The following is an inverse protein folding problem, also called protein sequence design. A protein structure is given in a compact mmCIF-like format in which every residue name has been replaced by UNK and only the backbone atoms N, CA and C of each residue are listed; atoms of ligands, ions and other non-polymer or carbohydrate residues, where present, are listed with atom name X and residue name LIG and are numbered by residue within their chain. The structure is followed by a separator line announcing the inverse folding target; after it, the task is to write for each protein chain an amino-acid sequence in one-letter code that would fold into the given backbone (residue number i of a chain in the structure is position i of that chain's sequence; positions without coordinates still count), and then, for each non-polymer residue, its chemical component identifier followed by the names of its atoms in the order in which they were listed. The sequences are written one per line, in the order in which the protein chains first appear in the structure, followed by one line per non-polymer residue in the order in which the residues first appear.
data_IF_554759482579
#
_entry.id   IF_554759482579
#
_cell.length_a   1.000
_cell.length_b   1.000
_cell.length_c   1.000
_cell.angle_alpha   90.00
_cell.angle_beta   90.00
_cell.angle_gamma   90.00
#
_symmetry.space_group_name_H-M   'P 1'
#
loop_
_entity.id
_entity.type
_entity.pdbx_description
1 polymer ?
#
# COMPACT_ATOMS: atom_id res chain seq x y z
N UNK A 1 -5.07 -17.67 5.67
CA UNK A 1 -4.71 -16.49 6.55
C UNK A 1 -3.66 -16.46 5.53
N UNK A 2 -3.19 -14.97 5.07
CA UNK A 2 -2.47 -14.54 4.47
C UNK A 2 -1.34 -13.19 4.56
N UNK A 3 -0.40 -14.38 4.91
CA UNK A 3 0.63 -13.37 5.72
C UNK A 3 2.02 -13.62 4.90
N UNK A 4 2.24 -11.86 4.06
CA UNK A 4 3.20 -11.62 2.82
C UNK A 4 4.35 -11.18 3.98
N UNK A 5 5.22 -11.70 4.08
CA UNK A 5 6.85 -11.66 4.43
C UNK A 5 7.67 -11.43 3.38
N UNK A 6 8.42 -10.42 4.05
CA UNK A 6 9.94 -10.15 3.17
C UNK A 6 11.11 -10.66 4.29
N UNK A 7 12.01 -11.56 3.76
CA UNK A 7 12.67 -11.99 4.25
C UNK A 7 14.22 -11.49 3.95
N UNK A 8 14.85 -11.12 4.37
CA UNK A 8 15.85 -10.10 4.02
C UNK A 8 16.56 -9.76 2.52
N UNK A 9 15.07 -9.10 1.99
CA UNK A 9 14.88 -8.54 0.52
C UNK A 9 16.07 -8.27 0.20
N UNK A 10 16.64 -7.92 -0.89
CA UNK A 10 18.23 -7.26 -1.42
C UNK A 10 17.53 -6.58 -2.63
N UNK A 11 17.47 -5.66 -3.31
CA UNK A 11 17.24 -5.10 -4.45
C UNK A 11 18.38 -4.44 -5.26
N UNK A 12 18.98 -4.37 -6.54
CA UNK A 12 20.22 -3.53 -6.96
C UNK A 12 19.55 -3.56 -8.02
N UNK A 13 20.18 -2.11 -8.87
CA UNK A 13 20.54 -2.24 -10.09
C UNK A 13 21.60 -0.93 -10.91
N UNK A 14 22.22 -2.23 -11.23
CA UNK A 14 24.02 -2.21 -11.45
C UNK A 14 24.51 -2.36 -10.24
N UNK A 15 25.37 -1.26 -10.07
CA UNK A 15 26.32 -1.33 -8.67
C UNK A 15 25.32 -0.67 -7.75
N UNK A 16 24.56 0.03 -7.74
CA UNK A 16 23.74 0.79 -6.79
C UNK A 16 22.86 -0.35 -5.83
N UNK A 17 22.47 -0.50 -4.32
CA UNK A 17 21.67 -0.97 -4.04
C UNK A 17 20.84 -0.23 -3.31
N UNK A 18 19.34 -0.59 -3.91
CA UNK A 18 18.39 -0.01 -3.58
C UNK A 18 17.58 -0.12 -2.47
N UNK A 19 17.64 -1.58 -2.04
CA UNK A 19 17.24 -2.52 -0.65
C UNK A 19 18.19 -3.23 -0.17
N UNK A 20 18.46 -3.28 1.05
CA UNK A 20 19.67 -3.81 1.52
C UNK A 20 18.95 -4.93 2.55
N UNK A 21 19.17 -5.91 2.99
CA UNK A 21 18.63 -6.91 3.56
C UNK A 21 16.95 -6.41 4.29
N UNK A 22 16.28 -6.05 3.76
CA UNK A 22 15.02 -5.54 4.15
C UNK A 22 14.15 -6.57 4.57
N UNK A 23 13.79 -6.85 6.13
CA UNK A 23 12.24 -7.80 6.46
C UNK A 23 11.53 -6.47 6.79
N UNK A 24 10.35 -7.27 6.48
CA UNK A 24 8.60 -6.70 6.94
C UNK A 24 7.94 -8.06 7.20
N UNK A 25 6.64 -8.00 7.58
CA UNK A 25 5.90 -8.40 7.23
C UNK A 25 4.29 -7.95 7.33
N UNK A 26 3.80 -8.53 6.44
CA UNK A 26 2.10 -7.61 6.70
C UNK A 26 1.26 -9.61 7.08
N UNK A 27 0.75 -9.07 8.51
CA UNK A 27 -0.12 -10.38 9.05
C UNK A 27 -1.26 -9.97 8.26
N UNK A 28 -2.34 -10.88 8.25
CA UNK A 28 -3.46 -11.63 7.57
C UNK A 28 -4.78 -11.07 8.05
N UNK A 29 -5.30 -10.03 7.62
CA UNK A 29 -6.21 -9.38 7.64
C UNK A 29 -5.92 -8.06 8.02
N UNK A 30 -4.07 -7.68 8.17
CA UNK A 30 -4.26 -6.04 8.52
C UNK A 30 -3.68 -5.50 7.36
N UNK A 31 -3.49 -4.28 7.63
CA UNK A 31 -3.25 -2.88 7.11
C UNK A 31 -1.77 -2.60 7.40
N UNK A 32 -0.25 -2.74 6.94
CA UNK A 32 1.27 -2.11 7.71
C UNK A 32 1.63 -1.33 6.83
N UNK A 33 1.41 0.25 6.93
CA UNK A 33 1.99 1.53 6.94
C UNK A 33 3.02 1.34 6.32
N UNK A 34 4.02 1.56 5.31
CA UNK A 34 5.16 2.15 5.20
C UNK A 34 5.93 3.29 4.89
N UNK A 35 6.49 3.76 5.73
CA UNK A 35 6.84 5.21 5.44
C UNK A 35 8.27 5.74 5.20
N UNK A 36 8.47 6.83 4.69
CA UNK A 36 9.84 7.17 4.63
C UNK A 36 9.89 8.57 3.10
N UNK A 37 10.79 9.05 3.54
CA UNK A 37 11.07 10.16 2.40
C UNK A 37 11.24 9.55 0.93
N UNK A 38 10.81 10.35 0.26
CA UNK A 38 10.94 9.68 -1.24
C UNK A 38 12.54 8.98 -1.64
N UNK A 39 12.21 8.47 -2.75
CA UNK A 39 13.73 7.76 -2.64
C UNK A 39 14.39 6.17 -1.57
N UNK A 40 13.44 6.65 -0.30
CA UNK A 40 14.06 5.46 0.48
C UNK A 40 13.96 4.20 0.53
N UNK A 41 13.34 3.34 -0.74
CA UNK A 41 13.00 2.56 -1.65
C UNK A 41 11.71 2.20 -1.31
N UNK A 42 10.87 2.36 -1.04
CA UNK A 42 9.37 1.62 -0.74
C UNK A 42 9.13 1.46 -2.30
N UNK A 43 8.60 2.26 -2.82
CA UNK A 43 7.72 1.40 -4.21
C UNK A 43 8.82 0.61 -4.91
N UNK A 44 10.12 0.29 -4.90
CA UNK A 44 10.70 -0.78 -5.07
C UNK A 44 10.80 -1.97 -4.69
N UNK A 45 10.83 -2.17 -3.08
CA UNK A 45 9.95 -3.13 -2.61
C UNK A 45 8.33 -3.71 -2.61
N UNK A 46 7.89 -2.77 -3.37
CA UNK A 46 6.22 -3.13 -3.43
C UNK A 46 6.50 -3.06 -5.10
N UNK A 47 7.34 -3.24 -6.05
CA UNK A 47 7.54 -3.58 -7.19
C UNK A 47 8.28 -5.09 -7.18
N UNK A 48 9.12 -5.22 -6.08
CA UNK A 48 10.00 -6.64 -5.95
C UNK A 48 8.63 -7.50 -5.37
N UNK A 49 8.32 -6.92 -4.80
CA UNK A 49 6.47 -8.21 -3.95
C UNK A 49 5.73 -8.75 -5.66
N UNK A 50 5.81 -8.00 -6.15
CA UNK A 50 4.43 -8.85 -7.52
C UNK A 50 5.36 -9.17 -8.96
N UNK A 51 7.07 -8.68 -8.46
CA UNK A 51 7.68 -9.51 -9.71
C UNK A 51 8.61 -8.29 -10.44
N UNK A 52 7.94 -7.05 -10.56
CA UNK A 52 8.48 -5.88 -11.28
C UNK A 52 9.69 -5.35 -11.20
N UNK A 53 10.43 -5.84 -9.85
CA UNK A 53 11.53 -5.84 -9.48
C UNK A 53 12.87 -7.12 -9.44
N UNK A 54 13.70 -7.25 -9.82
CA UNK A 54 14.51 -8.22 -9.56
C UNK A 54 15.28 -8.03 -8.21
N UNK A 55 15.02 -9.15 -7.60
CA UNK A 55 16.02 -9.37 -6.35
C UNK A 55 17.13 -9.77 -6.54
N UNK A 56 18.20 -9.35 -5.88
CA UNK A 56 19.88 -9.36 -5.74
C UNK A 56 20.29 -10.87 -4.32
N UNK A 57 18.90 -10.63 -3.51
CA UNK A 57 18.70 -11.35 -2.18
C UNK A 57 18.01 -11.77 -1.78
N UNK A 58 17.82 -12.37 -0.76
CA UNK A 58 16.32 -12.64 -0.25
C UNK A 58 15.30 -13.23 -0.63
N UNK A 59 13.97 -13.53 0.08
CA UNK A 59 13.20 -14.08 -0.73
C UNK A 59 11.49 -12.89 -0.32
N UNK A 60 10.68 -13.13 -0.84
CA UNK A 60 9.25 -12.71 -0.39
C UNK A 60 8.11 -13.99 -0.37
N UNK A 61 7.56 -14.39 0.40
CA UNK A 61 7.19 -15.30 0.86
C UNK A 61 5.53 -14.48 1.50
N UNK A 62 4.28 -15.81 0.97
CA UNK A 62 2.92 -15.28 1.28
C UNK A 62 2.53 -17.34 1.74
N UNK A 63 2.39 -16.97 3.40
CA UNK A 63 2.37 -18.22 3.81
C UNK A 63 2.84 -19.45 4.25
N UNK A 64 4.67 -18.49 4.32
CA UNK A 64 5.67 -19.39 4.14
C UNK A 64 6.06 -20.20 3.09
N UNK A 65 5.31 -19.70 1.99
CA UNK A 65 5.36 -20.00 0.23
C UNK A 65 6.47 -19.45 -0.67
N UNK A 66 7.52 -19.56 -1.28
CA UNK A 66 7.57 -18.15 -2.10
C UNK A 66 6.86 -17.80 -3.33
N UNK A 67 6.62 -16.42 -3.44
CA UNK A 67 5.21 -16.05 -4.20
C UNK A 67 5.53 -16.04 -5.76
N UNK A 68 4.75 -16.57 -5.89
CA UNK A 68 4.95 -17.07 -7.67
C UNK A 68 4.89 -16.05 -8.38
N UNK A 69 6.11 -15.75 -9.48
CA UNK A 69 6.82 -15.09 -10.22
C UNK A 69 5.86 -15.20 -11.61
N UNK A 70 5.29 -16.18 -11.96
CA UNK A 70 5.05 -16.61 -13.25
C UNK A 70 3.71 -17.48 -12.92
N UNK A 71 2.39 -17.05 -13.31
CA UNK A 71 1.46 -17.57 -13.51
C UNK A 71 0.20 -16.60 -13.56
N UNK A 72 -1.10 -17.54 -13.70
CA UNK A 72 -2.06 -16.67 -14.21
C UNK A 72 -2.85 -16.04 -13.03
N UNK A 73 -2.76 -16.80 -12.30
CA UNK A 73 -2.91 -16.03 -10.14
C UNK A 73 -1.61 -15.62 -9.72
N UNK A 74 -2.09 -14.05 -9.66
CA UNK A 74 -1.12 -13.15 -9.11
C UNK A 74 -1.71 -13.24 -7.33
N UNK A 75 -1.04 -14.04 -6.05
CA UNK A 75 -1.85 -13.68 -4.99
C UNK A 75 -1.54 -12.06 -4.52
N UNK A 76 -0.53 -11.81 -5.26
CA UNK A 76 -0.28 -9.68 -4.85
C UNK A 76 -1.15 -8.79 -6.03
N UNK A 77 -2.00 -8.24 -5.72
CA UNK A 77 -2.27 -6.97 -6.69
C UNK A 77 -1.33 -5.86 -6.20
N UNK A 78 -1.06 -5.05 -7.26
CA UNK A 78 -0.69 -3.54 -6.88
C UNK A 78 -1.75 -2.51 -7.63
N UNK A 79 -1.70 -1.22 -6.75
CA UNK A 79 -2.32 -0.53 -6.98
C UNK A 79 -1.20 0.73 -7.26
N UNK A 80 -1.02 1.69 -8.60
CA UNK A 80 -0.05 2.07 -8.67
C UNK A 80 -0.62 3.76 -8.08
N UNK A 81 0.83 4.74 -7.95
CA UNK A 81 0.20 5.73 -7.39
C UNK A 81 -0.14 6.79 -8.70
N UNK A 82 0.10 6.69 -10.05
CA UNK A 82 -0.97 7.65 -11.22
C UNK A 82 -2.06 6.36 -11.64
N UNK A 83 -3.12 7.39 -11.13
CA UNK A 83 -4.25 6.95 -11.60
C UNK A 83 -4.48 6.73 -13.30
N UNK A 84 -4.17 7.74 -13.51
CA UNK A 84 -3.87 7.66 -15.15
C UNK A 84 -3.19 6.87 -16.11
N UNK A 85 -1.90 6.34 -15.77
CA UNK A 85 -0.93 5.16 -16.22
C UNK A 85 -1.94 3.85 -15.69
N UNK A 86 -2.46 3.96 -14.84
CA UNK A 86 -2.86 2.72 -14.23
C UNK A 86 -4.20 1.97 -15.17
N UNK A 87 -4.88 2.51 -16.15
CA UNK A 87 -5.91 2.65 -16.90
C UNK A 87 -5.45 2.12 -18.26
N UNK A 88 -5.88 1.72 -19.31
CA UNK A 88 -5.65 2.04 -20.83
C UNK A 88 -6.99 2.60 -21.00
N UNK A 89 -6.57 4.22 -21.51
CA UNK A 89 -7.37 5.09 -22.12
C UNK A 89 -8.14 4.16 -23.12
N UNK A 90 -8.26 3.47 -24.06
CA UNK A 90 -9.06 2.47 -24.55
C UNK A 90 -10.13 1.67 -24.40
N UNK A 91 -9.63 1.26 -23.15
CA UNK A 91 -10.88 0.04 -22.70
C UNK A 91 -11.65 0.99 -21.57
N UNK A 92 -13.32 -0.10 -21.42
CA UNK A 92 -14.00 0.88 -20.83
C UNK A 92 -13.57 0.48 -19.29
N UNK A 93 -14.22 1.27 -18.14
CA UNK A 93 -13.69 0.63 -16.93
C UNK A 93 -14.47 -1.19 -16.48
N UNK A 94 -15.45 -1.30 -17.01
CA UNK A 94 -15.81 -2.98 -16.83
C UNK A 94 -14.64 -3.69 -17.68
N UNK A 95 -14.29 -3.50 -18.82
CA UNK A 95 -13.52 -3.75 -19.49
C UNK A 95 -12.19 -4.08 -18.57
N UNK A 96 -11.29 -2.70 -18.20
CA UNK A 96 -10.56 -2.98 -17.37
C UNK A 96 -10.38 -3.74 -16.47
N UNK A 97 -11.70 -4.05 -15.56
CA UNK A 97 -11.68 -4.54 -14.62
C UNK A 97 -11.99 -5.94 -14.46
N UNK A 98 -12.31 -6.54 -16.22
CA UNK A 98 -12.41 -7.84 -16.96
C UNK A 98 -11.53 -8.37 -17.51
N UNK A 99 -10.32 -8.08 -17.33
CA UNK A 99 -9.16 -7.82 -17.99
C UNK A 99 -8.55 -8.43 -16.63
N UNK A 100 -8.59 -8.23 -15.55
CA UNK A 100 -7.83 -8.31 -14.27
C UNK A 100 -8.53 -9.95 -13.72
N UNK A 101 -9.85 -10.03 -14.17
CA UNK A 101 -10.72 -11.59 -13.68
C UNK A 101 -9.60 -12.68 -14.17
N UNK A 102 -9.62 -13.54 -13.55
CA UNK A 102 -9.12 -14.83 -13.81
C UNK A 102 -9.88 -15.21 -14.61
N UNK A 103 -8.89 -15.83 -16.19
CA UNK A 103 -9.51 -16.48 -17.26
C UNK A 103 -10.39 -17.75 -16.70
N UNK A 104 -11.40 -17.63 -15.91
CA UNK A 104 -12.44 -19.02 -15.86
C UNK A 104 -13.34 -19.24 -16.33
N UNK A 105 -14.00 -19.88 -16.61
CA UNK A 105 -15.00 -20.55 -17.90
C UNK A 105 -16.25 -19.78 -16.91
N UNK A 106 -16.34 -18.30 -16.55
CA UNK A 106 -17.24 -17.98 -16.47
C UNK A 106 -18.35 -16.93 -17.19
N UNK A 107 -19.65 -17.49 -17.36
CA UNK A 107 -20.81 -17.33 -18.36
C UNK A 107 -20.69 -15.20 -18.26
N UNK A 108 -20.88 -14.95 -19.52
CA UNK A 108 -20.87 -13.78 -19.77
C UNK A 108 -21.77 -12.96 -18.79
N UNK A 109 -22.97 -13.34 -18.42
CA UNK A 109 -23.89 -12.92 -17.33
C UNK A 109 -23.03 -13.05 -15.89
N UNK A 110 -22.23 -13.97 -15.22
CA UNK A 110 -21.40 -14.10 -14.30
C UNK A 110 -20.58 -13.28 -14.54
N UNK A 111 -19.87 -12.90 -15.23
CA UNK A 111 -18.35 -11.76 -15.51
C UNK A 111 -19.24 -10.08 -15.26
N UNK A 112 -20.48 -9.72 -15.73
CA UNK A 112 -21.24 -8.53 -15.58
C UNK A 112 -21.77 -8.76 -14.06
N UNK A 113 -22.11 -9.53 -13.50
CA UNK A 113 -22.51 -9.55 -12.25
C UNK A 113 -21.32 -9.16 -11.47
N UNK A 114 -20.22 -9.50 -11.76
CA UNK A 114 -18.50 -9.56 -10.56
C UNK A 114 -18.75 -8.34 -11.07
N UNK A 115 -18.24 -7.70 -12.53
CA UNK A 115 -18.06 -6.27 -11.99
C UNK A 115 -18.97 -5.11 -11.70
N UNK A 116 -20.19 -5.17 -11.75
CA UNK A 116 -21.33 -4.64 -10.56
C UNK A 116 -20.75 -4.63 -9.30
N UNK A 117 -20.77 -5.80 -9.05
CA UNK A 117 -20.23 -5.97 -7.61
C UNK A 117 -18.98 -5.21 -6.90
N UNK A 118 -18.09 -5.34 -8.18
CA UNK A 118 -16.96 -4.81 -7.78
C UNK A 118 -17.07 -2.91 -7.75
N UNK A 119 -17.72 -2.72 -8.24
CA UNK A 119 -17.90 -1.31 -8.98
C UNK A 119 -18.84 -0.82 -7.19
N UNK A 120 -20.05 -1.22 -6.95
CA UNK A 120 -20.51 -1.17 -5.81
C UNK A 120 -19.22 -0.85 -4.85
N UNK A 121 -18.54 -2.04 -4.74
CA UNK A 121 -17.68 -2.08 -3.38
C UNK A 121 -16.89 -0.95 -3.46
N UNK A 122 -16.47 -0.42 -4.39
CA UNK A 122 -15.79 1.07 -4.89
C UNK A 122 -16.34 1.72 -4.92
N UNK A 123 -17.86 1.96 -4.52
CA UNK A 123 -18.54 3.31 -4.61
C UNK A 123 -19.21 3.59 -5.85
N UNK A 124 -19.18 2.92 -6.78
CA UNK A 124 -19.28 3.50 -8.15
C UNK A 124 -20.24 2.99 -8.90
N UNK A 125 -21.43 3.86 -9.64
CA UNK A 125 -22.76 2.75 -10.27
C UNK A 125 -22.17 2.04 -11.14
N UNK A 126 -22.67 0.64 -11.07
CA UNK A 126 -22.74 -0.35 -12.08
C UNK A 126 -22.93 0.31 -13.68
N UNK A 127 -23.83 0.84 -13.99
CA UNK A 127 -24.43 1.40 -14.80
C UNK A 127 -23.19 2.33 -15.55
N UNK A 128 -22.43 2.27 -15.05
CA UNK A 128 -20.82 3.21 -15.30
C UNK A 128 -19.65 2.15 -16.18
N UNK A 129 -19.89 0.76 -16.15
CA UNK A 129 -19.12 -0.11 -16.32
C UNK A 129 -18.74 0.29 -18.23
N UNK A 130 -19.81 1.23 -18.91
CA UNK A 130 -19.20 1.65 -20.12
C UNK A 130 -18.56 2.52 -20.33
N UNK A 131 -17.85 3.64 -19.41
CA UNK A 131 -17.05 4.70 -18.93
C UNK A 131 -16.15 4.27 -19.32
N UNK A 132 -15.57 5.63 -20.03
CA UNK A 132 -13.86 5.24 -20.30
C UNK A 132 -13.14 6.65 -19.44
N UNK A 133 -12.15 5.82 -19.22
CA UNK A 133 -11.38 6.32 -17.91
C UNK A 133 -11.48 8.18 -17.97
N UNK A 134 -11.20 8.82 -19.24
CA UNK A 134 -11.13 10.10 -19.23
C UNK A 134 -12.22 10.79 -18.99
N UNK A 135 -13.45 10.18 -18.77
CA UNK A 135 -14.58 10.81 -18.47
C UNK A 135 -14.60 10.85 -16.89
N UNK A 136 -13.89 10.31 -15.89
CA UNK A 136 -13.92 10.01 -14.64
C UNK A 136 -13.13 10.87 -14.05
N UNK A 137 -12.90 11.56 -12.51
CA UNK A 137 -12.60 12.29 -11.96
C UNK A 137 -11.38 11.50 -11.48
N UNK A 138 -10.11 11.88 -10.86
CA UNK A 138 -9.16 11.44 -10.46
C UNK A 138 -9.24 10.53 -9.66
N UNK A 139 -10.41 10.55 -8.20
CA UNK A 139 -10.53 9.92 -7.16
C UNK A 139 -11.26 8.45 -8.04
N UNK A 140 -12.28 9.30 -8.80
CA UNK A 140 -12.89 7.80 -9.69
C UNK A 140 -12.00 6.27 -9.92
N UNK A 141 -11.54 7.03 -10.93
CA UNK A 141 -10.28 6.10 -11.77
C UNK A 141 -9.33 5.60 -10.52
N UNK A 142 -8.78 6.36 -9.29
CA UNK A 142 -8.48 5.61 -8.29
C UNK A 142 -9.01 3.99 -7.22
N UNK A 143 -10.71 4.70 -7.45
CA UNK A 143 -11.62 3.62 -6.96
C UNK A 143 -11.55 2.60 -8.23
N UNK A 144 -11.37 2.83 -9.48
CA UNK A 144 -11.98 2.05 -10.46
C UNK A 144 -10.17 0.70 -10.15
N UNK A 145 -9.24 1.32 -10.13
CA UNK A 145 -7.47 1.03 -9.82
C UNK A 145 -8.06 -0.01 -9.00
N UNK A 146 -8.50 0.04 -7.75
CA UNK A 146 -8.77 -0.75 -6.37
C UNK A 146 -9.49 -1.62 -7.05
N UNK A 147 -10.61 -1.31 -7.58
CA UNK A 147 -11.44 -2.32 -8.02
C UNK A 147 -10.94 -3.79 -8.78
N UNK A 148 -10.12 -2.98 -10.17
CA UNK A 148 -9.44 -3.70 -10.82
C UNK A 148 -8.87 -4.47 -10.22
N UNK A 149 -7.75 -3.94 -9.07
CA UNK A 149 -6.84 -5.45 -8.35
C UNK A 149 -7.68 -6.22 -7.04
N UNK A 150 -8.96 -6.11 -7.45
CA UNK A 150 -9.70 -6.99 -6.11
C UNK A 150 -10.40 -7.87 -7.12
N UNK A 151 -10.61 -7.58 -8.89
CA UNK A 151 -10.89 -8.69 -9.74
C UNK A 151 -10.04 -9.84 -9.75
N UNK A 152 -8.69 -9.87 -9.55
CA UNK A 152 -7.42 -10.82 -9.35
C UNK A 152 -8.31 -11.73 -8.08
N UNK A 153 -8.83 -11.28 -7.38
CA UNK A 153 -8.76 -11.89 -5.75
C UNK A 153 -7.75 -12.35 -5.34
N UNK A 154 -7.10 -11.00 -5.18
CA UNK A 154 -5.71 -10.93 -4.53
C UNK A 154 -5.59 -11.77 -2.88
N UNK A 155 -5.04 -12.12 -2.56
CA UNK A 155 -4.96 -12.50 -1.08
C UNK A 155 -4.09 -10.90 -0.22
N UNK A 156 -3.00 -10.45 -0.53
CA UNK A 156 -2.54 -9.23 -0.45
C UNK A 156 -2.53 -7.84 -1.38
N UNK A 157 -2.99 -6.67 -0.83
CA UNK A 157 -2.99 -5.58 -2.31
C UNK A 157 -2.35 -4.69 -1.37
N UNK A 158 -1.31 -4.32 -2.53
CA UNK A 158 -0.06 -3.30 -2.25
C UNK A 158 -0.29 -1.73 -2.67
N UNK A 159 -0.76 -0.82 -1.96
CA UNK A 159 -1.28 0.50 -2.34
C UNK A 159 -0.05 1.41 -2.42
N UNK A 160 0.75 1.41 -3.61
CA UNK A 160 1.62 2.87 -3.49
C UNK A 160 1.30 4.12 -3.77
N UNK A 161 1.65 4.50 -3.26
CA UNK A 161 1.13 6.18 -2.85
C UNK A 161 -0.30 6.32 -3.47
N UNK A 162 -1.40 5.97 -3.42
CA UNK A 162 -2.84 5.85 -3.94
C UNK A 162 -3.24 7.15 -3.75
N UNK A 163 -2.86 7.77 -2.48
CA UNK A 163 -3.60 9.13 -2.95
C UNK A 163 -3.23 10.07 -2.74
N UNK A 164 -1.53 10.61 -3.25
CA UNK A 164 -0.54 11.11 -3.14
C UNK A 164 -0.93 12.20 -4.47
N UNK A 165 -1.44 11.82 -5.49
CA UNK A 165 -2.43 12.80 -6.54
C UNK A 165 -3.57 13.53 -6.26
N UNK A 166 -4.23 12.94 -5.37
CA UNK A 166 -5.58 13.26 -5.09
C UNK A 166 -5.72 15.13 -3.97
N UNK A 167 -6.88 15.67 -4.78
CA UNK A 167 -7.43 16.46 -2.98
C UNK A 167 -8.01 16.03 -2.22
N UNK A 168 -7.29 16.49 -0.90
CA UNK A 168 -7.55 16.67 0.72
C UNK A 168 -9.29 16.00 0.73
N UNK A 169 -10.23 16.25 0.19
CA UNK A 169 -11.29 15.80 -0.21
C UNK A 169 -11.56 14.33 -0.46
N UNK A 170 -11.29 14.40 -1.50
CA UNK A 170 -11.24 13.32 -1.80
C UNK A 170 -10.16 12.16 -1.80
N UNK A 171 -8.96 12.26 -1.17
CA UNK A 171 -8.30 11.63 -0.09
C UNK A 171 -9.22 10.98 0.88
N UNK A 172 -9.57 11.89 2.02
CA UNK A 172 -10.30 11.23 2.74
C UNK A 172 -11.76 9.92 2.23
N UNK A 173 -12.14 10.33 1.19
CA UNK A 173 -13.11 9.12 0.24
C UNK A 173 -12.82 7.92 0.25
N UNK A 174 -11.42 7.62 -0.50
CA UNK A 174 -10.56 6.73 -1.03
C UNK A 174 -9.86 6.42 0.73
N UNK A 175 -9.80 6.72 1.29
CA UNK A 175 -9.01 6.18 2.61
C UNK A 175 -10.34 5.77 3.38
N UNK A 176 -11.79 5.99 3.36
CA UNK A 176 -12.64 5.62 4.20
C UNK A 176 -12.88 4.18 3.37
N UNK A 177 -13.10 4.14 1.95
CA UNK A 177 -13.13 3.14 1.59
C UNK A 177 -11.75 1.76 1.50
N UNK A 178 -10.64 2.19 1.79
CA UNK A 178 -9.45 1.16 1.68
C UNK A 178 -9.71 0.53 3.25
N UNK A 179 -10.53 1.20 3.91
CA UNK A 179 -10.87 0.59 5.66
C UNK A 179 -12.01 -0.14 5.77
N UNK A 180 -13.21 0.28 4.74
CA UNK A 180 -14.26 -0.61 4.87
C UNK A 180 -13.60 -1.93 3.73
N UNK A 181 -12.84 -1.58 2.31
CA UNK A 181 -12.71 -2.87 2.38
C UNK A 181 -11.86 -4.03 2.86
N UNK A 182 -10.82 -3.59 3.84
CA UNK A 182 -10.01 -4.06 4.63
C UNK A 182 -11.11 -4.67 5.91
N UNK A 183 -11.87 -4.34 6.24
CA UNK A 183 -12.84 -4.80 7.26
C UNK A 183 -14.04 -5.58 6.70
N UNK A 184 -14.51 -5.49 5.49
CA UNK A 184 -15.29 -6.75 5.16
C UNK A 184 -15.11 -7.96 4.45
N UNK A 185 -13.79 -7.04 3.59
CA UNK A 185 -13.14 -8.25 2.52
C UNK A 185 -12.07 -9.50 3.66
N UNK A 186 -11.29 -8.74 4.93
CA UNK A 186 -10.84 -9.47 5.62
C UNK A 186 -9.10 -9.46 4.77
N UNK A 187 -8.65 -8.20 4.02
CA UNK A 187 -7.95 -7.57 3.24
C UNK A 187 -6.97 -7.72 3.96
N UNK A 188 -5.56 -7.78 3.36
CA UNK A 188 -4.20 -8.04 3.90
C UNK A 188 -3.67 -6.67 2.97
N UNK A 189 -3.40 -5.76 3.89
CA UNK A 189 -2.42 -4.73 2.65
C UNK A 189 -1.22 -4.35 2.78
N UNK A 190 0.41 -4.20 2.11
CA UNK A 190 0.59 -3.38 2.78
C UNK A 190 0.54 -1.59 1.66
N UNK A 191 0.41 -0.93 2.74
CA UNK A 191 -0.01 0.60 2.57
C UNK A 191 0.65 1.71 2.28
N UNK A 192 1.52 2.21 1.41
CA UNK A 192 2.50 3.14 1.09
C UNK A 192 2.61 4.72 1.21
N UNK A 193 3.13 5.41 2.02
CA UNK A 193 2.50 6.76 1.55
C UNK A 193 4.08 7.27 2.35
N UNK A 194 4.27 8.74 1.85
CA UNK A 194 4.83 9.63 2.57
C UNK A 194 4.47 10.76 3.31
N UNK A 195 2.53 10.44 3.59
CA UNK A 195 2.16 11.01 4.59
C UNK A 195 2.10 10.12 6.06
N UNK A 196 2.24 10.63 6.95
CA UNK A 196 2.32 9.89 8.08
C UNK A 196 0.53 10.10 8.47
N UNK A 197 0.33 11.33 8.62
CA UNK A 197 -1.23 11.44 8.76
C UNK A 197 -2.64 10.04 8.16
N UNK A 198 -1.97 10.13 6.95
CA UNK A 198 -2.50 9.01 6.18
C UNK A 198 -2.36 7.83 6.69
N UNK A 199 -1.21 6.96 6.90
CA UNK A 199 -0.60 6.12 7.38
C UNK A 199 -1.42 6.18 8.79
N UNK A 200 -1.32 6.98 10.08
CA UNK A 200 -1.97 7.01 10.91
C UNK A 200 -3.39 6.82 11.24
N UNK A 201 -4.25 6.85 10.37
CA UNK A 201 -5.53 6.14 9.67
C UNK A 201 -5.65 5.37 9.32
N UNK A 202 -5.32 4.77 8.46
CA UNK A 202 -5.50 3.47 7.77
C UNK A 202 -4.52 2.20 8.34
N UNK A 203 -3.89 2.30 8.85
CA UNK A 203 -2.70 1.54 9.66
C UNK A 203 -2.86 1.21 10.80
N UNK A 204 -2.76 -0.27 11.04
CA UNK A 204 -2.70 -1.29 12.48
C UNK A 204 -0.82 -0.75 13.02
N UNK A 205 -0.67 -1.30 12.37
CA UNK A 205 1.27 -1.30 12.13
C UNK A 205 2.14 -0.36 11.03
N UNK A 206 3.28 -0.26 10.86
CA UNK A 206 4.01 1.27 10.45
C UNK A 206 5.35 0.73 10.30
N UNK A 207 5.98 0.56 9.37
CA UNK A 207 7.29 0.38 9.16
C UNK A 207 7.90 1.87 8.91
N UNK A 208 8.70 2.13 9.23
CA UNK A 208 10.03 3.59 8.33
C UNK A 208 11.21 2.60 7.98
N UNK A 209 11.15 3.46 6.11
CA UNK A 209 11.83 3.22 5.20
C UNK A 209 13.20 4.27 5.42
N UNK A 210 14.45 3.92 5.27
CA UNK A 210 15.64 4.99 5.23
C UNK A 210 16.87 4.27 4.63
N UNK A 211 16.97 4.76 3.22
CA UNK A 211 18.26 4.60 2.88
C UNK A 211 18.03 2.82 2.27
N UNK A 212 17.08 2.36 1.71
CA UNK A 212 17.28 1.03 1.45
C UNK A 212 16.62 -0.19 2.48
N UNK A 213 16.82 0.45 4.09
CA UNK A 213 16.47 -0.39 5.17
C UNK A 213 15.48 -0.01 5.88
N UNK A 214 14.21 -1.33 6.70
CA UNK A 214 13.46 -1.07 7.79
C UNK A 214 14.18 -0.22 8.89
N UNK A 215 14.17 0.90 9.41
CA UNK A 215 14.86 1.45 10.83
C UNK A 215 14.27 1.46 12.04
N UNK A 216 12.68 1.10 11.44
CA UNK A 216 11.87 1.19 13.08
C UNK A 216 10.69 0.38 12.37
N UNK A 217 9.77 -0.39 13.40
CA UNK A 217 8.43 -1.04 12.88
C UNK A 217 7.92 -1.43 14.07
N UNK A 218 6.61 -1.17 14.15
CA UNK A 218 5.59 -1.64 15.49
C UNK A 218 4.32 -1.14 15.08
N UNK A 219 3.19 -1.42 15.92
CA UNK A 219 2.14 -0.76 16.42
C UNK A 219 1.84 0.62 16.07
N UNK A 220 1.35 1.18 15.07
CA UNK A 220 1.26 2.78 14.66
C UNK A 220 1.47 3.85 15.78
N UNK A 221 0.39 3.12 16.91
CA UNK A 221 0.25 4.71 17.61
C UNK A 221 2.08 4.18 18.69
N UNK A 222 2.69 3.41 19.15
CA UNK A 222 4.03 3.33 19.27
C UNK A 222 4.59 4.15 18.68
N UNK A 223 4.80 3.74 18.04
CA UNK A 223 5.72 4.42 16.64
C UNK A 223 6.07 5.82 15.98
N UNK A 224 4.36 5.88 16.49
CA UNK A 224 3.99 7.50 15.79
C UNK A 224 4.46 8.31 17.13
N UNK A 225 4.10 7.84 18.16
CA UNK A 225 4.05 8.66 19.42
C UNK A 225 5.54 8.85 20.28
N UNK A 226 5.87 7.58 20.12
CA UNK A 226 7.42 7.41 20.92
C UNK A 226 8.62 6.91 20.05
N UNK A 227 8.50 7.15 19.17
CA UNK A 227 9.75 7.24 18.01
C UNK A 227 10.83 6.54 18.54
N UNK A 228 11.78 5.35 18.99
CA UNK A 228 12.98 5.40 19.50
C UNK A 228 14.20 5.47 18.25
N UNK A 229 14.28 5.38 16.94
CA UNK A 229 15.28 5.41 15.84
C UNK A 229 15.31 7.01 15.88
N UNK A 230 16.45 7.82 15.31
CA UNK A 230 16.54 9.16 15.43
C UNK A 230 15.95 9.64 13.69
N UNK A 231 16.04 8.97 13.13
CA UNK A 231 15.33 8.99 11.56
C UNK A 231 13.75 9.33 11.85
N UNK A 232 13.35 8.26 12.55
CA UNK A 232 11.63 8.32 12.96
C UNK A 232 11.27 9.68 13.63
N UNK A 233 12.46 10.16 14.63
CA UNK A 233 11.91 11.21 14.99
C UNK A 233 12.52 12.28 14.40
N UNK A 234 13.06 12.38 13.48
CA UNK A 234 13.30 14.02 12.64
C UNK A 234 11.98 13.82 11.38
N UNK A 235 11.60 12.40 10.68
CA UNK A 235 10.96 12.26 9.76
C UNK A 235 9.35 12.60 10.75
N UNK A 236 8.99 12.86 11.65
CA UNK A 236 7.95 13.38 12.61
C UNK A 236 7.80 14.45 13.05
N UNK A 237 8.63 14.91 13.28
CA UNK A 237 9.64 16.74 13.34
C UNK A 237 9.24 17.55 12.18
N UNK A 238 9.28 17.03 10.91
CA UNK A 238 8.85 17.65 9.76
C UNK A 238 7.31 17.70 9.48
N UNK A 239 6.56 16.80 10.45
CA UNK A 239 4.83 17.01 9.89
C UNK A 239 4.64 18.30 10.60
N UNK A 240 3.93 18.61 10.07
CA UNK A 240 3.43 21.19 10.36
C UNK A 240 2.19 20.44 11.04
N UNK A 241 2.24 21.02 12.47
CA UNK A 241 1.07 21.31 13.32
C UNK A 241 1.62 19.94 14.66
N UNK A 242 2.65 19.43 14.58
CA UNK A 242 2.88 18.95 16.10
C UNK A 242 3.77 19.57 16.65
N UNK A 243 2.94 19.55 18.12
CA UNK A 243 4.13 20.07 18.67
C UNK A 243 5.40 19.38 18.95
N UNK A 244 6.80 20.00 18.82
CA UNK A 244 8.07 18.90 19.66
C UNK A 244 7.66 18.50 20.55
N UNK A 245 8.31 17.68 21.05
CA UNK A 245 8.33 16.95 22.97
C UNK A 245 9.27 17.60 23.54
N UNK A 246 8.58 18.63 24.38
CA UNK A 246 9.75 19.56 24.76
C UNK A 246 10.92 18.50 25.65
N UNK A 247 12.03 18.89 25.53
CA UNK A 247 13.03 17.90 25.88
C UNK A 247 12.75 18.34 27.53
N UNK A 248 12.81 16.79 27.94
CA UNK A 248 12.62 16.59 29.37
C UNK A 248 14.89 17.05 30.13
N UNK A 249 14.14 18.68 31.06
CA UNK A 249 15.15 19.50 31.67
C UNK A 249 15.49 18.28 32.55
N UNK A 250 16.86 18.26 32.59
CA UNK A 250 17.53 17.30 33.83
C UNK A 250 17.55 18.10 34.64
N UNK A 251 16.56 17.24 36.10
CA UNK A 251 16.93 18.12 37.19
C UNK A 251 18.03 18.02 38.23
N UNK A 252 18.06 19.44 38.28
CA UNK A 252 19.61 19.74 38.79
C UNK A 252 19.49 19.10 40.23
N UNK A 253 20.34 18.12 40.62
CA UNK A 253 20.49 18.02 42.34
C UNK A 253 21.00 19.32 42.53
N UNK A 254 20.06 19.82 43.51
CA UNK A 254 20.61 20.56 44.71
C UNK A 254 21.44 19.72 45.65
N UNK A 255 22.63 20.03 46.01
CA UNK A 255 23.19 19.93 47.03
C UNK A 255 22.89 20.94 47.81
N UNK A 256 22.58 19.97 49.04
CA UNK A 256 22.77 21.20 49.98
C UNK A 256 23.78 21.31 51.12
N UNK A 257 24.41 22.26 51.71
CA UNK A 257 25.42 21.94 52.32
C UNK A 257 25.14 21.38 53.96
#
# INVERSE_FOLDING_TARGET
MSNLSFDQVTVRYGAATILDAVSLTVPDGQVVGLVGESGSGKSTLARAAVGLAPLAGGRILLDGADVPRKGRRRPLQMVFQDPYSSLDPRMTIGESIAEAMSAGRSSRAARGAEIARLLELVHLDPSRSDTLPAQLSGGQRQRVALARALAGSPQVVIADEITSALDVSVQGAVLNLVKEMQRELGLSMLFISHNLAVVRYVASHVAVMHEGRIVEHGPTHQVLQRPTHAYTQQLLAAVPGRESPVPATPHRIEESP
#
